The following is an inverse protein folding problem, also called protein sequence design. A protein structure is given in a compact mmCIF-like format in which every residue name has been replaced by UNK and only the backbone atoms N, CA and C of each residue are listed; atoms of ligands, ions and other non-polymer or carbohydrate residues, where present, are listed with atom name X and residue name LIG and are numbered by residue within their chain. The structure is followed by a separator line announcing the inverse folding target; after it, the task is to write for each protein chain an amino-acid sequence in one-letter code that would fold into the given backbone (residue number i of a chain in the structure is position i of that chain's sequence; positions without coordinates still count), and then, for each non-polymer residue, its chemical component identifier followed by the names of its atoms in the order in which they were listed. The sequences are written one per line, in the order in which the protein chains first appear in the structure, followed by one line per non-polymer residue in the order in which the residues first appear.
data_IF_059575785682
#
_entry.id   IF_059575785682
#
_cell.length_a   1.000
_cell.length_b   1.000
_cell.length_c   1.000
_cell.angle_alpha   90.00
_cell.angle_beta   90.00
_cell.angle_gamma   90.00
#
_symmetry.space_group_name_H-M   'P 1'
#
loop_
_entity.id
_entity.type
_entity.pdbx_description
1 polymer ?
#
# COMPACT_ATOMS: atom_id res chain seq x y z
N UNK A 1 -17.37 24.14 30.59
CA UNK A 1 -17.19 23.95 28.42
C UNK A 1 -17.09 22.56 28.39
N UNK A 2 -18.13 22.45 27.07
CA UNK A 2 -18.26 21.05 26.13
C UNK A 2 -17.02 21.06 25.26
N UNK A 3 -16.12 19.86 25.32
CA UNK A 3 -15.16 19.60 24.45
C UNK A 3 -15.60 18.97 23.32
N UNK A 4 -15.30 18.74 22.23
CA UNK A 4 -15.56 17.92 20.76
C UNK A 4 -14.31 17.38 20.59
N UNK A 5 -13.76 15.79 21.11
CA UNK A 5 -12.21 15.35 20.48
C UNK A 5 -12.59 14.43 19.79
N UNK A 6 -11.79 14.52 18.79
CA UNK A 6 -11.52 13.90 17.72
C UNK A 6 -10.65 12.45 17.88
N UNK A 7 -11.25 11.49 18.14
CA UNK A 7 -10.82 9.72 18.49
C UNK A 7 -10.17 9.11 17.26
N UNK A 8 -11.38 8.66 16.76
CA UNK A 8 -11.04 8.28 15.45
C UNK A 8 -10.97 9.09 14.00
N UNK A 9 -9.67 9.34 13.06
CA UNK A 9 -9.43 10.20 12.29
C UNK A 9 -10.31 9.11 11.12
N UNK A 10 -11.16 9.76 9.69
CA UNK A 10 -11.43 9.10 9.06
C UNK A 10 -10.15 8.47 8.21
N UNK A 11 -10.71 7.40 7.53
CA UNK A 11 -9.56 6.02 7.09
C UNK A 11 -9.54 6.20 5.60
N UNK A 12 -10.90 7.11 4.90
CA UNK A 12 -10.87 7.55 3.92
C UNK A 12 -11.42 9.04 3.56
N UNK A 13 -10.78 9.60 2.51
CA UNK A 13 -11.80 10.93 1.91
C UNK A 13 -12.66 11.02 1.20
N UNK A 14 -13.56 11.76 1.23
CA UNK A 14 -14.71 12.14 0.40
C UNK A 14 -14.58 11.96 -1.02
N UNK A 15 -13.45 12.39 -1.36
CA UNK A 15 -13.32 12.74 -2.98
C UNK A 15 -11.44 11.81 -2.85
N UNK A 16 -11.50 10.95 -3.79
CA UNK A 16 -10.04 10.40 -4.34
C UNK A 16 -9.43 11.39 -5.39
N UNK A 17 -8.44 11.07 -5.27
CA UNK A 17 -6.95 12.15 -5.89
C UNK A 17 -7.50 12.10 -7.17
N UNK A 18 -7.40 10.70 -7.96
CA UNK A 18 -7.92 11.13 -9.13
C UNK A 18 -9.15 11.65 -10.00
N UNK A 19 -10.03 12.15 -9.05
CA UNK A 19 -11.57 13.15 -9.70
C UNK A 19 -11.01 14.13 -8.94
N UNK A 20 -10.09 14.64 -8.32
CA UNK A 20 -9.72 15.99 -7.72
C UNK A 20 -9.21 16.22 -9.18
N UNK A 21 -8.20 15.81 -9.42
CA UNK A 21 -7.00 15.83 -10.91
C UNK A 21 -7.64 16.10 -11.90
N UNK A 22 -8.91 14.96 -12.21
CA UNK A 22 -9.61 14.89 -13.50
C UNK A 22 -10.31 16.61 -13.72
N UNK A 23 -11.24 17.17 -11.78
CA UNK A 23 -11.71 18.31 -11.96
C UNK A 23 -11.03 19.65 -12.24
N UNK A 24 -9.83 19.35 -11.97
CA UNK A 24 -8.61 20.41 -11.70
C UNK A 24 -7.91 20.74 -12.97
N UNK A 25 -7.91 19.66 -13.93
CA UNK A 25 -7.31 19.39 -15.34
C UNK A 25 -6.42 19.47 -15.05
N UNK A 26 -5.48 18.80 -14.21
CA UNK A 26 -4.05 18.37 -14.14
C UNK A 26 -4.12 16.98 -14.75
N UNK A 27 -3.17 17.02 -15.75
CA UNK A 27 -3.08 16.24 -16.51
C UNK A 27 -1.64 15.25 -16.01
N UNK A 28 -0.97 15.44 -15.20
CA UNK A 28 -0.32 14.52 -14.31
C UNK A 28 0.30 14.76 -13.06
N UNK A 29 -0.40 13.62 -12.64
CA UNK A 29 0.54 13.52 -10.73
C UNK A 29 1.72 13.31 -11.08
N UNK A 30 2.51 13.62 -10.20
CA UNK A 30 4.39 12.91 -10.10
C UNK A 30 3.79 11.39 -9.31
N UNK A 31 3.05 10.83 -9.68
CA UNK A 31 3.19 9.50 -9.13
C UNK A 31 3.94 8.66 -10.14
N UNK A 32 4.53 7.59 -9.24
CA UNK A 32 5.40 6.71 -9.81
C UNK A 32 4.88 5.98 -10.59
N UNK A 33 5.17 5.19 -11.76
CA UNK A 33 4.36 4.33 -12.19
C UNK A 33 5.11 2.98 -11.65
N UNK A 34 4.07 2.19 -11.70
CA UNK A 34 3.92 0.74 -10.99
C UNK A 34 5.19 -0.05 -11.52
N UNK A 35 6.15 -1.17 -11.01
CA UNK A 35 6.68 -1.40 -11.49
C UNK A 35 6.54 -2.77 -12.74
N UNK A 36 7.56 -2.73 -13.85
CA UNK A 36 6.95 -3.74 -14.95
C UNK A 36 7.22 -4.91 -14.36
N UNK A 37 6.79 -6.04 -15.14
CA UNK A 37 7.36 -7.40 -14.69
C UNK A 37 9.04 -7.78 -14.74
N UNK A 38 8.92 -8.82 -14.08
CA UNK A 38 10.52 -9.34 -13.60
C UNK A 38 10.70 -10.51 -13.99
N UNK A 39 11.87 -10.95 -14.20
CA UNK A 39 12.22 -12.71 -14.16
C UNK A 39 12.31 -13.64 -12.79
N UNK A 40 11.46 -14.45 -12.50
CA UNK A 40 11.53 -15.71 -11.39
C UNK A 40 12.15 -16.80 -12.12
N UNK A 41 12.89 -17.23 -11.62
CA UNK A 41 13.61 -18.36 -12.36
C UNK A 41 14.06 -19.45 -11.16
N UNK A 42 13.84 -20.87 -10.91
CA UNK A 42 14.81 -21.79 -10.16
C UNK A 42 16.31 -21.39 -10.46
N UNK A 43 16.93 -21.84 -9.62
CA UNK A 43 18.56 -21.43 -9.50
C UNK A 43 19.30 -22.21 -10.58
N UNK A 44 20.28 -22.25 -10.60
CA UNK A 44 20.57 -22.72 -12.33
C UNK A 44 21.37 -23.71 -11.98
N UNK A 45 21.63 -24.06 -10.97
CA UNK A 45 22.13 -25.21 -9.87
C UNK A 45 21.15 -25.48 -9.05
N UNK A 46 20.66 -26.76 -8.89
CA UNK A 46 19.78 -27.18 -8.39
C UNK A 46 20.45 -27.37 -6.46
N UNK A 47 19.75 -26.85 -6.21
CA UNK A 47 20.03 -26.38 -4.44
C UNK A 47 19.24 -26.18 -3.36
N UNK A 48 18.93 -27.01 -2.31
CA UNK A 48 18.00 -26.88 -1.42
C UNK A 48 18.06 -26.02 -0.71
N UNK A 49 16.62 -25.78 -0.47
CA UNK A 49 16.25 -24.15 0.41
C UNK A 49 15.10 -24.09 0.78
N UNK A 50 14.08 -23.08 1.33
CA UNK A 50 13.25 -23.01 2.34
C UNK A 50 11.86 -22.33 1.34
N UNK A 51 11.66 -22.04 0.12
CA UNK A 51 10.94 -21.87 -0.73
C UNK A 51 9.74 -22.99 -0.24
N UNK A 52 8.81 -23.05 -0.10
CA UNK A 52 7.87 -23.83 -0.57
C UNK A 52 7.66 -24.74 -1.28
N UNK A 53 7.00 -26.15 -1.78
CA UNK A 53 7.10 -26.77 -2.73
C UNK A 53 5.58 -26.11 -3.72
N UNK A 54 5.22 -25.93 -4.92
CA UNK A 54 4.26 -25.37 -5.24
C UNK A 54 4.62 -24.42 -6.58
N UNK A 55 3.72 -23.72 -6.78
CA UNK A 55 3.39 -22.79 -7.74
C UNK A 55 3.83 -21.32 -7.06
N UNK A 56 4.78 -20.42 -7.44
CA UNK A 56 4.90 -19.18 -7.21
C UNK A 56 4.70 -17.86 -7.97
N UNK A 57 4.39 -16.63 -7.89
CA UNK A 57 4.58 -15.96 -8.50
C UNK A 57 4.91 -14.40 -7.68
N UNK A 58 5.61 -13.72 -8.42
CA UNK A 58 6.33 -12.72 -7.74
C UNK A 58 6.00 -11.40 -8.43
N UNK A 59 5.59 -10.04 -7.97
CA UNK A 59 5.91 -8.44 -8.10
C UNK A 59 6.39 -7.88 -7.09
N UNK A 60 6.67 -6.31 -7.65
CA UNK A 60 7.33 -5.82 -6.70
C UNK A 60 7.00 -4.47 -6.76
N UNK A 61 6.86 -3.41 -5.92
CA UNK A 61 6.29 -2.27 -5.65
C UNK A 61 7.59 -1.28 -5.75
N UNK A 62 7.55 0.00 -6.10
CA UNK A 62 8.85 1.37 -5.68
C UNK A 62 7.62 1.82 -4.47
N UNK A 63 8.92 2.20 -3.78
CA UNK A 63 8.51 3.15 -2.41
C UNK A 63 9.53 4.58 -2.55
N UNK A 64 8.55 5.36 -2.54
CA UNK A 64 9.38 7.20 -2.64
C UNK A 64 8.84 7.53 -0.28
N UNK A 65 9.47 8.84 -0.84
CA UNK A 65 9.44 9.20 0.50
C UNK A 65 7.18 9.63 1.14
N UNK A 66 6.83 9.74 -0.21
CA UNK A 66 5.47 9.74 -0.44
C UNK A 66 4.63 8.82 -0.22
N UNK A 67 4.85 7.36 -0.29
CA UNK A 67 4.18 6.61 -0.70
C UNK A 67 4.90 5.45 -0.95
N UNK A 68 3.64 4.48 -1.27
CA UNK A 68 4.57 2.96 -2.33
C UNK A 68 3.34 2.51 -3.44
N UNK A 69 4.08 2.42 -3.76
CA UNK A 69 3.00 2.17 -5.51
C UNK A 69 1.94 0.98 -5.55
N UNK A 70 1.19 0.73 -6.30
CA UNK A 70 0.67 -0.45 -6.21
C UNK A 70 1.35 -1.73 -6.49
N UNK A 71 0.95 -2.68 -6.72
CA UNK A 71 1.81 -3.89 -7.02
C UNK A 71 1.60 -3.67 -8.51
N UNK A 72 3.01 -4.44 -9.07
CA UNK A 72 3.46 -4.14 -10.44
C UNK A 72 2.88 -5.02 -11.25
N UNK A 73 3.56 -5.54 -12.12
CA UNK A 73 3.39 -6.55 -12.83
C UNK A 73 4.23 -7.95 -12.59
N UNK A 74 3.39 -8.92 -12.79
CA UNK A 74 3.21 -9.92 -12.35
C UNK A 74 4.50 -11.18 -12.91
N UNK A 75 5.19 -11.75 -12.40
CA UNK A 75 6.59 -12.51 -13.01
C UNK A 75 5.69 -13.73 -13.97
N UNK A 76 6.49 -14.37 -14.65
CA UNK A 76 5.98 -15.96 -14.89
C UNK A 76 5.98 -16.92 -13.69
N UNK A 77 5.01 -17.89 -13.72
CA UNK A 77 5.07 -18.39 -12.69
C UNK A 77 6.44 -19.61 -12.32
N UNK A 78 6.58 -19.81 -11.24
CA UNK A 78 7.45 -20.61 -11.42
C UNK A 78 7.10 -21.93 -10.07
N UNK A 79 7.67 -23.20 -10.42
CA UNK A 79 7.20 -24.55 -10.12
C UNK A 79 8.47 -24.87 -8.99
N UNK A 80 8.28 -24.69 -7.78
CA UNK A 80 9.63 -25.71 -6.95
C UNK A 80 8.61 -26.77 -6.47
N UNK A 81 9.14 -28.03 -7.33
CA UNK A 81 8.82 -29.33 -7.54
C UNK A 81 9.13 -29.97 -5.48
N UNK A 82 10.55 -29.94 -5.51
CA UNK A 82 11.36 -30.23 -4.33
C UNK A 82 11.91 -29.54 -3.51
N UNK A 83 11.89 -28.91 -2.51
CA UNK A 83 12.50 -27.96 -1.43
C UNK A 83 13.72 -28.60 -1.27
N UNK A 84 14.41 -29.81 -1.15
CA UNK A 84 15.45 -30.41 -1.00
C UNK A 84 16.31 -29.98 -2.27
N UNK A 85 15.88 -29.86 -3.66
CA UNK A 85 16.65 -30.05 -4.65
C UNK A 85 16.32 -28.95 -4.69
N UNK A 86 15.42 -28.10 -4.98
CA UNK A 86 15.04 -26.58 -6.19
C UNK A 86 14.39 -25.74 -4.83
N UNK A 87 14.73 -25.73 -3.70
CA UNK A 87 13.99 -24.16 -2.73
C UNK A 87 14.43 -23.29 -2.63
N UNK A 88 14.93 -22.47 -3.80
CA UNK A 88 15.59 -21.21 -4.14
C UNK A 88 15.14 -20.72 -5.13
N UNK A 89 14.24 -19.74 -5.54
CA UNK A 89 14.04 -18.74 -6.97
C UNK A 89 15.22 -18.06 -6.82
N UNK A 90 15.73 -17.36 -7.68
CA UNK A 90 16.49 -15.80 -8.04
C UNK A 90 15.42 -15.62 -9.09
N UNK A 91 15.59 -13.95 -8.32
CA UNK A 91 14.47 -12.84 -9.31
C UNK A 91 15.68 -12.01 -9.97
N UNK A 92 15.26 -11.97 -11.38
CA UNK A 92 16.67 -11.32 -12.17
C UNK A 92 15.81 -9.93 -13.12
N UNK A 93 16.52 -9.17 -13.36
CA UNK A 93 15.90 -8.00 -14.10
C UNK A 93 14.38 -6.90 -13.23
N UNK A 94 15.15 -7.09 -12.08
CA UNK A 94 13.98 -6.59 -10.81
C UNK A 94 14.09 -4.66 -11.55
N UNK A 95 12.89 -4.12 -12.00
CA UNK A 95 12.94 -3.21 -12.26
C UNK A 95 13.18 -1.99 -11.31
N UNK A 96 14.15 -0.63 -12.23
CA UNK A 96 14.37 0.10 -11.11
C UNK A 96 13.20 1.47 -11.49
N UNK A 97 12.93 2.42 -10.23
CA UNK A 97 11.81 3.38 -10.57
C UNK A 97 12.80 4.76 -10.60
N UNK A 98 12.28 5.97 -10.93
CA UNK A 98 12.49 7.29 -11.06
C UNK A 98 13.32 7.16 -9.75
N UNK A 99 13.77 8.87 -9.76
CA UNK A 99 14.33 9.38 -9.18
C UNK A 99 14.03 9.69 -7.86
N UNK A 100 12.57 9.52 -7.84
CA UNK A 100 12.06 9.64 -6.22
C UNK A 100 11.80 8.23 -5.36
N UNK A 101 12.05 7.21 -6.16
CA UNK A 101 12.38 5.73 -5.55
C UNK A 101 13.27 6.07 -4.54
N UNK A 102 13.22 5.89 -3.71
CA UNK A 102 14.09 4.87 -2.44
C UNK A 102 14.20 3.92 -1.83
N UNK A 103 13.27 3.35 -2.12
CA UNK A 103 13.45 1.55 -1.55
C UNK A 103 12.43 0.47 -3.09
N UNK A 104 12.02 -0.70 -2.99
CA UNK A 104 11.43 -1.64 -3.47
C UNK A 104 11.03 -2.47 -2.57
N UNK A 105 9.68 -3.01 -2.73
CA UNK A 105 9.41 -3.99 -1.93
C UNK A 105 8.95 -5.10 -3.32
N UNK A 106 9.48 -6.64 -2.65
CA UNK A 106 9.39 -7.89 -4.12
C UNK A 106 7.95 -8.48 -2.65
N UNK A 107 7.18 -9.02 -3.83
CA UNK A 107 5.97 -9.58 -2.98
C UNK A 107 5.58 -11.05 -3.92
N UNK A 108 5.51 -12.29 -2.80
CA UNK A 108 5.47 -13.46 -3.77
C UNK A 108 4.37 -14.20 -3.59
N UNK A 109 3.61 -15.20 -3.87
CA UNK A 109 2.30 -15.95 -3.56
C UNK A 109 2.72 -17.08 -2.79
N UNK A 110 2.02 -17.22 -1.80
CA UNK A 110 2.11 -18.91 -0.83
C UNK A 110 2.10 -19.59 -2.18
N UNK A 111 2.37 -20.86 -1.75
CA UNK A 111 2.68 -22.21 -3.04
C UNK A 111 1.02 -22.36 -3.42
N UNK A 112 0.62 -21.93 -4.79
CA UNK A 112 -0.47 -22.16 -5.49
C UNK A 112 -1.49 -21.36 -4.91
N UNK A 113 -1.03 -20.50 -4.14
CA UNK A 113 -2.08 -19.32 -3.67
C UNK A 113 -2.16 -17.81 -5.00
N UNK A 114 -2.57 -17.14 -4.35
CA UNK A 114 -3.10 -16.10 -5.18
C UNK A 114 -2.97 -14.62 -4.52
N UNK A 115 -2.53 -14.76 -3.57
CA UNK A 115 -2.85 -12.93 -2.71
C UNK A 115 -1.06 -13.17 -2.61
N UNK A 116 -0.93 -11.90 -2.98
CA UNK A 116 0.69 -11.44 -2.56
C UNK A 116 1.73 -11.22 -1.84
N UNK A 117 2.13 -11.63 -1.12
CA UNK A 117 2.48 -11.21 0.51
C UNK A 117 3.98 -10.82 0.78
N UNK A 118 4.32 -9.48 1.64
CA UNK A 118 5.80 -9.08 1.44
C UNK A 118 7.11 -10.16 1.47
N UNK A 119 7.43 -10.69 0.37
CA UNK A 119 9.18 -10.92 0.42
C UNK A 119 9.93 -10.59 1.42
N UNK A 120 10.19 -9.43 0.44
CA UNK A 120 11.86 -8.24 1.19
C UNK A 120 11.63 -7.05 0.71
N UNK A 121 12.79 -6.48 1.25
CA UNK A 121 12.63 -5.08 1.22
C UNK A 121 14.37 -4.85 0.60
N UNK A 122 14.03 -4.26 -0.66
CA UNK A 122 14.83 -3.59 -1.37
C UNK A 122 15.46 -2.41 -0.65
N UNK A 123 16.32 -2.20 0.17
CA UNK A 123 16.43 -0.66 0.81
C UNK A 123 17.33 -0.32 -0.37
N UNK A 124 17.40 0.31 -1.70
CA UNK A 124 17.86 0.69 -2.63
C UNK A 124 16.94 1.05 -4.00
N UNK A 125 17.69 1.71 -4.90
CA UNK A 125 16.97 2.06 -6.66
C UNK A 125 18.14 1.50 -7.01
N UNK A 126 18.57 0.50 -6.93
CA UNK A 126 20.21 -0.11 -8.03
C UNK A 126 20.11 -2.02 -8.36
N UNK A 127 19.94 -2.60 -6.95
CA UNK A 127 19.65 -4.19 -7.02
C UNK A 127 19.12 -4.67 -8.04
N UNK A 128 19.09 -5.22 -8.77
CA UNK A 128 18.37 -6.00 -10.24
C UNK A 128 18.14 -7.59 -10.31
N UNK A 129 18.59 -8.16 -8.80
CA UNK A 129 18.43 -9.38 -8.62
C UNK A 129 18.37 -9.47 -7.21
N UNK A 130 17.55 -10.81 -6.54
CA UNK A 130 17.76 -10.71 -5.49
C UNK A 130 17.23 -12.83 -5.00
N UNK A 131 18.21 -13.50 -4.35
CA UNK A 131 17.99 -14.39 -4.01
C UNK A 131 16.56 -14.94 -2.74
N UNK A 132 15.60 -15.64 -3.51
CA UNK A 132 14.19 -16.00 -2.20
C UNK A 132 14.89 -17.23 -1.98
N UNK A 133 14.99 -17.41 -0.46
CA UNK A 133 14.94 -18.92 0.28
C UNK A 133 14.24 -18.85 1.74
N UNK A 134 13.05 -18.16 1.19
CA UNK A 134 12.06 -17.85 2.62
C UNK A 134 10.72 -18.28 2.92
N UNK A 135 10.71 -19.47 3.68
CA UNK A 135 9.50 -20.20 3.53
C UNK A 135 8.07 -18.80 3.59
N UNK A 136 7.05 -19.14 3.26
CA UNK A 136 5.60 -18.70 3.25
C UNK A 136 5.11 -18.71 4.48
N UNK A 137 5.28 -19.18 5.70
CA UNK A 137 5.15 -18.68 6.96
C UNK A 137 5.88 -17.40 7.30
N UNK A 138 6.71 -17.08 6.51
CA UNK A 138 7.30 -15.98 7.20
C UNK A 138 7.23 -14.78 6.38
N UNK A 139 6.09 -14.78 5.26
CA UNK A 139 5.78 -13.69 4.44
C UNK A 139 5.44 -12.56 5.31
N UNK A 140 5.24 -11.34 4.97
CA UNK A 140 4.67 -10.39 5.52
C UNK A 140 3.24 -9.82 5.17
N UNK A 141 3.30 -8.22 5.46
CA UNK A 141 1.94 -7.96 4.56
C UNK A 141 1.39 -8.04 3.48
N UNK A 142 0.00 -8.18 2.97
CA UNK A 142 -0.32 -8.29 1.63
C UNK A 142 0.25 -6.62 0.66
N UNK A 143 0.40 -7.16 -0.39
CA UNK A 143 0.83 -6.10 -1.58
C UNK A 143 -0.77 -4.61 -1.39
N UNK A 144 -0.14 -3.24 -1.99
CA UNK A 144 -0.91 -2.55 -2.11
C UNK A 144 -1.82 -2.26 -3.04
N UNK A 145 -2.96 -2.61 -3.32
CA UNK A 145 -3.85 -2.34 -4.21
C UNK A 145 -4.13 -0.61 -4.89
N UNK A 146 -3.51 0.27 -4.08
CA UNK A 146 -3.47 1.69 -4.60
C UNK A 146 -2.46 1.96 -4.77
N UNK A 147 -2.02 2.96 -5.78
CA UNK A 147 -1.09 3.67 -5.50
C UNK A 147 -0.94 5.07 -5.02
N UNK A 148 -0.48 5.03 -3.83
CA UNK A 148 -0.10 6.47 -2.80
C UNK A 148 1.06 6.80 -2.84
N UNK A 149 1.76 6.92 -3.67
CA UNK A 149 2.78 7.90 -4.32
C UNK A 149 2.90 9.26 -4.60
N UNK A 150 1.69 9.47 -4.72
CA UNK A 150 1.28 10.82 -5.14
C UNK A 150 1.43 12.23 -4.20
N UNK A 151 1.50 13.47 -4.32
CA UNK A 151 1.97 14.58 -4.41
C UNK A 151 0.80 14.18 -2.81
N UNK A 152 1.78 14.67 -1.55
CA UNK A 152 1.63 14.88 -0.53
C UNK A 152 0.82 16.36 -0.10
N UNK A 153 1.32 17.14 -0.94
CA UNK A 153 0.28 18.34 -0.85
C UNK A 153 -0.97 18.58 -1.31
N UNK A 154 -1.05 17.66 -2.54
CA UNK A 154 -2.76 17.35 -2.46
C UNK A 154 -3.60 17.10 -1.69
N UNK A 155 -3.11 15.66 -0.95
CA UNK A 155 -3.70 15.11 -0.06
C UNK A 155 -3.95 15.76 1.22
N UNK A 156 -3.09 16.72 1.70
CA UNK A 156 -3.28 17.66 2.75
C UNK A 156 -4.52 18.82 1.99
N UNK A 157 -4.37 19.41 1.15
CA UNK A 157 -5.66 20.07 0.52
C UNK A 157 -6.84 19.16 0.54
N UNK A 158 -6.84 18.12 0.00
CA UNK A 158 -8.02 17.35 0.26
C UNK A 158 -8.69 17.32 1.76
N UNK A 159 -8.22 16.96 2.74
CA UNK A 159 -7.94 17.12 3.87
C UNK A 159 -8.91 18.49 4.62
N UNK A 160 -7.64 19.50 3.94
CA UNK A 160 -8.36 20.88 4.50
C UNK A 160 -9.58 21.16 4.38
N UNK A 161 -9.68 21.31 3.00
CA UNK A 161 -11.30 21.47 2.32
C UNK A 161 -12.16 20.50 3.21
N UNK A 162 -11.68 19.32 3.20
CA UNK A 162 -13.30 18.12 3.69
C UNK A 162 -13.23 19.08 5.04
N UNK A 163 -12.17 19.52 6.18
CA UNK A 163 -12.45 19.92 7.32
C UNK A 163 -13.21 21.75 7.14
N UNK A 164 -12.85 21.92 6.19
CA UNK A 164 -13.62 23.21 5.77
C UNK A 164 -14.95 23.32 5.57
N UNK A 165 -15.40 22.40 5.00
CA UNK A 165 -16.88 21.93 4.30
C UNK A 165 -17.34 21.40 5.65
N UNK A 166 -16.99 20.30 6.70
CA UNK A 166 -17.24 19.81 7.61
C UNK A 166 -17.72 21.05 8.74
N UNK A 167 -16.44 22.18 8.49
CA UNK A 167 -16.81 23.00 9.68
C UNK A 167 -17.84 24.05 8.99
N UNK A 168 -18.05 24.43 7.83
CA UNK A 168 -19.18 25.12 7.25
C UNK A 168 -20.50 24.47 7.61
N UNK A 169 -20.78 23.36 6.97
CA UNK A 169 -21.97 22.09 7.35
C UNK A 169 -22.39 21.83 8.39
N UNK A 170 -21.55 21.69 9.33
CA UNK A 170 -21.70 21.43 10.88
C UNK A 170 -22.12 19.64 10.76
N UNK A 171 -21.31 18.71 9.50
CA UNK A 171 -21.57 17.45 9.23
C UNK A 171 -20.53 16.64 9.26
N UNK A 172 -20.46 15.55 9.83
CA UNK A 172 -19.06 14.65 9.13
C UNK A 172 -19.16 13.89 7.97
N UNK A 173 -18.86 14.53 7.05
CA UNK A 173 -18.83 14.08 5.49
C UNK A 173 -18.09 12.62 5.31
N UNK A 174 -17.92 11.98 6.27
CA UNK A 174 -17.07 10.60 6.18
C UNK A 174 -17.07 10.29 7.98
N UNK A 175 -16.96 8.54 7.62
CA UNK A 175 -17.36 7.74 9.32
C UNK A 175 -15.77 8.26 9.85
N UNK A 176 -15.97 8.86 10.82
CA UNK A 176 -15.40 9.22 12.30
C UNK A 176 -15.54 9.50 13.78
N UNK A 177 -15.11 8.84 14.34
CA UNK A 177 -15.57 8.89 15.85
C UNK A 177 -14.92 10.27 16.44
N UNK A 178 -15.93 10.77 17.55
CA UNK A 178 -15.88 11.31 18.02
C UNK A 178 -16.20 11.74 19.92
N UNK A 179 -15.82 12.04 21.08
CA UNK A 179 -16.22 12.24 22.08
C UNK A 179 -16.59 13.28 22.06
N UNK A 180 -17.65 13.73 22.51
CA UNK A 180 -18.10 14.74 23.24
C UNK A 180 -17.89 14.79 25.07
N UNK A 181 -17.45 15.98 25.66
CA UNK A 181 -16.81 16.07 26.62
C UNK A 181 -17.89 16.86 27.23
N UNK A 182 -19.04 16.84 28.31
CA UNK A 182 -19.83 17.73 29.07
C UNK A 182 -19.50 18.15 30.32
N UNK A 183 -19.33 19.14 31.02
CA UNK A 183 -19.13 19.51 32.18
C UNK A 183 -19.96 18.86 33.33
N UNK A 184 -21.11 19.24 32.64
CA UNK A 184 -22.09 18.31 34.08
C UNK A 184 -23.06 17.68 32.78
N UNK A 185 -24.17 16.54 32.93
CA UNK A 185 -24.78 15.84 32.33
C UNK A 185 -26.32 16.96 32.28
N UNK A 186 -26.48 17.47 31.12
CA UNK A 186 -27.62 17.99 31.06
C UNK A 186 -28.54 17.46 31.20
N UNK A 187 -29.99 18.28 31.96
CA UNK A 187 -30.92 17.78 32.09
C UNK A 187 -32.09 18.01 30.93
N UNK A 188 -31.54 18.35 29.64
CA UNK A 188 -32.68 18.44 28.58
C UNK A 188 -31.71 17.64 27.19
N UNK A 189 -32.14 17.50 25.94
CA UNK A 189 -31.55 16.87 24.44
C UNK A 189 -30.28 17.16 24.90
N UNK A 190 -29.50 16.27 24.57
CA UNK A 190 -28.02 16.31 24.22
C UNK A 190 -28.08 16.80 22.54
N UNK A 191 -27.57 17.58 21.71
CA UNK A 191 -27.25 17.35 20.29
C UNK A 191 -26.15 17.26 19.53
N UNK A 192 -25.85 15.97 18.75
CA UNK A 192 -24.35 15.96 18.67
C UNK A 192 -24.00 17.10 17.29
N UNK A 193 -22.79 17.66 17.70
CA UNK A 193 -22.18 18.38 16.96
C UNK A 193 -21.91 18.31 15.20
N UNK A 194 -21.86 16.97 15.05
CA UNK A 194 -21.60 16.54 14.29
C UNK A 194 -22.29 15.23 13.57
N UNK A 195 -23.75 15.50 12.85
CA UNK A 195 -24.03 14.24 13.08
C UNK A 195 -23.68 14.03 11.10
N UNK A 196 -23.84 12.28 11.27
CA UNK A 196 -23.64 11.99 9.83
C UNK A 196 -24.32 11.77 8.49
N UNK A 197 -24.03 12.08 7.61
CA UNK A 197 -25.29 12.83 6.11
C UNK A 197 -26.11 11.53 6.45
#
# INVERSE_FOLDING_TARGET
MSALVLVTPPTEEPLNIATVLQRARIDSMNQEVPPSAFTAALAATPIAGNVNAGIHRYCATFVTADGETQAGGISAPVTVADIAVNGKVELSAIPLGGALVTSRKIYRTVANGATYLLLATLANNTATTYTDNIVDASLGAQAPTINTTGDPELNALIKTARHAAEGYTRRALVTQTWDLKLDNFPWWTIYLPKPTL
#
